data_IF_979155522806
#
_entry.id   IF_979155522806
#
_cell.length_a   1.000
_cell.length_b   1.000
_cell.length_c   1.000
_cell.angle_alpha   90.00
_cell.angle_beta   90.00
_cell.angle_gamma   90.00
#
_symmetry.space_group_name_H-M   'P 1'
#
loop_
_entity.id
_entity.type
_entity.pdbx_description
1 polymer ?
#
# COMPACT_ATOMS: atom_id res chain seq x y z
N UNK A 1 -10.03 15.66 -8.63
CA UNK A 1 -10.25 16.36 -8.11
C UNK A 1 -8.94 17.64 -7.23
N UNK A 2 -8.03 16.57 -6.45
CA UNK A 2 -6.85 17.18 -5.73
C UNK A 2 -6.17 18.14 -6.68
N UNK A 3 -5.94 17.37 -7.84
CA UNK A 3 -5.09 18.44 -8.56
C UNK A 3 -5.20 19.56 -8.80
N UNK A 4 -6.87 19.89 -9.13
CA UNK A 4 -7.26 21.42 -9.39
C UNK A 4 -7.29 22.11 -7.80
N UNK A 5 -7.07 21.33 -7.07
CA UNK A 5 -7.33 22.16 -5.72
C UNK A 5 -5.64 22.54 -5.44
N UNK A 6 -4.61 22.01 -5.63
CA UNK A 6 -3.40 21.95 -5.53
C UNK A 6 -2.78 23.03 -6.08
N UNK A 7 -3.13 23.47 -7.55
CA UNK A 7 -2.71 24.42 -8.65
C UNK A 7 -3.94 25.51 -8.26
N UNK A 8 -4.62 25.59 -7.57
CA UNK A 8 -5.51 26.56 -6.96
C UNK A 8 -4.44 27.31 -5.81
N UNK A 9 -3.91 26.63 -4.88
CA UNK A 9 -3.00 26.98 -3.92
C UNK A 9 -2.07 27.73 -4.12
N UNK A 10 -1.08 27.10 -5.41
CA UNK A 10 0.23 27.49 -6.49
C UNK A 10 -0.48 29.30 -6.65
N UNK A 11 -1.66 29.09 -7.60
CA UNK A 11 -1.89 30.11 -7.99
C UNK A 11 -2.51 31.52 -7.13
N UNK A 12 -2.32 30.69 -5.25
CA UNK A 12 -2.18 32.29 -4.47
C UNK A 12 -3.77 31.77 -3.56
N UNK A 13 -4.39 30.54 -4.06
CA UNK A 13 -5.39 30.52 -2.83
C UNK A 13 -4.85 30.36 -1.57
N UNK A 14 -5.50 31.41 -0.57
CA UNK A 14 -4.93 30.92 1.02
C UNK A 14 -5.70 30.00 1.41
N UNK A 15 -6.66 29.08 1.07
CA UNK A 15 -7.61 27.95 1.54
C UNK A 15 -8.60 27.29 0.49
N UNK A 16 -8.41 26.23 0.99
CA UNK A 16 -8.89 24.86 -0.15
C UNK A 16 -9.40 24.21 1.32
N UNK A 17 -10.63 23.37 0.53
CA UNK A 17 -11.33 22.57 1.08
C UNK A 17 -11.52 20.51 0.91
N UNK A 18 -11.67 20.02 1.19
CA UNK A 18 -11.31 18.88 1.18
C UNK A 18 -12.67 18.57 2.02
N UNK A 19 -13.21 16.74 1.50
CA UNK A 19 -14.13 15.85 2.22
C UNK A 19 -13.69 14.34 2.54
N UNK A 20 -13.46 14.13 3.82
CA UNK A 20 -13.26 12.80 4.13
C UNK A 20 -13.68 11.81 2.33
N UNK A 21 -12.48 11.05 1.89
CA UNK A 21 -12.57 10.29 0.56
C UNK A 21 -13.17 10.89 -0.48
N UNK A 22 -13.61 12.03 0.03
CA UNK A 22 -13.86 13.03 -1.31
C UNK A 22 -15.45 12.81 -1.20
N UNK A 23 -15.76 12.61 -0.35
CA UNK A 23 -17.68 12.18 -0.15
C UNK A 23 -18.23 13.50 -0.21
N UNK A 24 -19.09 13.74 -1.27
CA UNK A 24 -20.12 15.04 -1.57
C UNK A 24 -21.06 14.46 -2.53
N UNK A 25 -21.72 15.57 -2.98
CA UNK A 25 -22.68 15.61 -3.85
C UNK A 25 -22.22 14.70 -5.20
N UNK A 26 -23.05 14.29 -5.93
CA UNK A 26 -22.66 13.16 -7.04
C UNK A 26 -21.17 12.32 -7.42
N UNK A 27 -20.14 12.66 -7.44
CA UNK A 27 -18.63 12.00 -7.33
C UNK A 27 -17.97 13.00 -6.43
N UNK A 28 -18.23 13.90 -5.51
CA UNK A 28 -17.75 14.12 -4.52
C UNK A 28 -17.28 15.14 -4.76
N UNK A 29 -16.22 15.60 -3.39
CA UNK A 29 -15.75 16.79 -3.52
C UNK A 29 -14.11 16.35 -3.52
N UNK A 30 -12.53 17.20 -3.42
CA UNK A 30 -11.31 16.93 -3.04
C UNK A 30 -11.74 16.12 -1.98
N UNK A 31 -10.79 14.86 -2.09
CA UNK A 31 -10.55 14.09 -1.12
C UNK A 31 -9.07 14.46 -0.11
N UNK A 32 -10.07 14.64 1.30
CA UNK A 32 -8.97 15.43 2.17
C UNK A 32 -7.61 14.52 2.22
N UNK A 33 -7.90 13.21 2.46
CA UNK A 33 -6.60 12.60 2.58
C UNK A 33 -5.73 12.44 1.04
N UNK A 34 -6.06 12.50 0.46
CA UNK A 34 -4.92 12.22 -1.01
C UNK A 34 -4.41 13.99 -1.13
N UNK A 35 -5.51 15.50 -0.47
CA UNK A 35 -4.90 16.58 -0.53
C UNK A 35 -3.87 16.61 0.44
N UNK A 36 -3.97 15.69 1.83
CA UNK A 36 -3.03 15.74 2.46
C UNK A 36 -1.71 14.67 2.41
N UNK A 37 -1.81 13.74 1.71
CA UNK A 37 -0.32 13.05 1.15
C UNK A 37 -0.18 13.90 -0.04
N UNK A 38 -0.64 14.54 -0.86
CA UNK A 38 0.15 15.19 -1.83
C UNK A 38 0.53 16.49 -1.45
N UNK A 39 0.39 17.39 -0.29
CA UNK A 39 0.95 18.37 0.35
C UNK A 39 2.20 17.87 1.22
N UNK A 40 2.12 16.91 1.71
CA UNK A 40 3.26 16.51 2.93
C UNK A 40 4.31 16.32 1.55
N UNK A 41 4.17 15.21 0.23
CA UNK A 41 4.84 15.34 -0.45
C UNK A 41 5.52 15.90 -1.45
N UNK A 42 5.03 16.96 -1.80
CA UNK A 42 5.21 18.67 -2.22
C UNK A 42 6.21 19.10 -1.07
N UNK A 43 6.25 19.17 0.19
CA UNK A 43 6.57 19.80 1.42
C UNK A 43 6.11 20.91 1.99
N UNK A 44 4.86 21.14 1.55
CA UNK A 44 3.92 22.05 1.16
C UNK A 44 3.42 22.07 2.88
N UNK A 45 3.27 21.15 3.44
CA UNK A 45 3.34 20.27 5.22
C UNK A 45 4.25 19.62 5.92
N UNK A 46 4.56 20.15 6.71
CA UNK A 46 5.45 19.04 7.54
C UNK A 46 4.28 18.53 8.83
N UNK A 47 3.65 17.53 8.50
CA UNK A 47 2.95 16.89 10.14
C UNK A 47 2.90 15.29 10.00
N UNK A 48 2.68 14.85 10.74
CA UNK A 48 2.45 13.53 11.31
C UNK A 48 1.03 13.04 10.83
N UNK A 49 1.10 12.13 9.57
CA UNK A 49 0.40 11.61 8.77
C UNK A 49 0.09 10.04 8.96
N UNK A 50 0.47 9.53 10.20
CA UNK A 50 0.59 8.20 10.00
C UNK A 50 -0.78 7.87 10.66
N UNK A 51 -1.36 8.68 11.43
CA UNK A 51 -3.24 8.00 11.71
C UNK A 51 -3.69 8.56 10.43
N UNK A 52 -3.97 9.04 9.17
CA UNK A 52 -4.96 8.90 8.05
C UNK A 52 -5.49 7.82 7.68
N UNK A 53 -4.98 7.11 7.74
CA UNK A 53 -5.60 5.45 7.11
C UNK A 53 -6.43 5.35 8.74
N UNK A 54 -6.64 5.48 9.64
CA UNK A 54 -7.36 5.56 10.66
C UNK A 54 -8.59 6.51 10.30
N UNK A 55 -8.30 7.51 10.15
CA UNK A 55 -8.88 8.58 9.18
C UNK A 55 -9.84 8.12 8.75
N UNK A 56 -9.46 7.77 7.30
CA UNK A 56 -10.14 6.92 6.39
C UNK A 56 -10.87 6.51 6.67
N UNK A 57 -10.60 5.27 7.43
CA UNK A 57 -11.32 4.13 8.19
C UNK A 57 -12.81 4.54 8.77
N UNK A 58 -12.59 5.31 9.30
CA UNK A 58 -13.76 5.90 10.66
C UNK A 58 -14.67 6.54 9.90
N UNK A 59 -14.26 7.58 8.76
CA UNK A 59 -15.18 8.34 7.86
C UNK A 59 -15.86 7.44 6.74
N UNK A 60 -15.21 6.36 6.29
CA UNK A 60 -15.76 4.44 5.77
C UNK A 60 -16.97 4.41 6.40
N UNK A 61 -16.81 4.18 7.78
CA UNK A 61 -17.80 3.67 8.64
C UNK A 61 -18.82 4.62 8.97
N UNK A 62 -18.22 5.43 8.71
CA UNK A 62 -19.31 6.96 9.51
C UNK A 62 -20.40 7.16 8.42
N UNK A 63 -19.74 7.26 7.22
CA UNK A 63 -20.31 7.40 6.13
C UNK A 63 -21.12 6.10 5.37
N UNK A 64 -20.64 5.10 6.03
CA UNK A 64 -21.36 3.54 5.03
C UNK A 64 -20.89 4.19 3.86
N UNK A 65 -19.62 3.96 3.63
CA UNK A 65 -19.59 3.89 1.71
C UNK A 65 -17.94 3.28 1.65
N UNK A 66 -17.99 2.12 1.31
CA UNK A 66 -16.71 1.25 1.32
C UNK A 66 -15.25 2.18 0.84
N UNK A 67 -14.16 1.76 1.10
CA UNK A 67 -13.04 2.49 0.49
C UNK A 67 -13.10 1.09 -0.60
N UNK A 68 -12.54 1.89 -1.93
CA UNK A 68 -12.15 0.72 -2.48
C UNK A 68 -10.94 -0.24 -2.70
N UNK A 69 -10.70 -1.40 -2.80
CA UNK A 69 -9.60 -1.68 -2.49
C UNK A 69 -8.28 -0.90 -3.09
N UNK A 70 -8.59 -0.54 -4.29
CA UNK A 70 -7.26 0.16 -5.00
C UNK A 70 -7.10 1.52 -5.29
N UNK A 71 -7.81 2.34 -3.62
CA UNK A 71 -7.80 3.68 -3.42
C UNK A 71 -6.48 3.89 -3.12
N UNK A 72 -6.27 5.09 -3.63
CA UNK A 72 -5.05 5.61 -3.69
C UNK A 72 -4.36 5.59 -1.93
N UNK A 73 -2.97 5.07 -1.97
CA UNK A 73 -2.55 5.15 -0.43
C UNK A 73 -3.15 4.10 0.43
N UNK A 74 -4.41 4.49 0.45
CA UNK A 74 -5.31 3.95 1.84
C UNK A 74 -6.39 2.43 1.39
N UNK A 75 -5.98 2.27 0.18
CA UNK A 75 -6.94 0.87 -0.26
C UNK A 75 -5.50 -0.29 0.16
N UNK A 76 -6.74 -1.29 0.01
CA UNK A 76 -5.73 -2.19 0.50
C UNK A 76 -4.10 -3.23 -0.34
N UNK A 77 -4.71 -2.81 -1.56
CA UNK A 77 -4.08 -3.05 -2.67
C UNK A 77 -2.80 -2.05 -3.02
N UNK A 78 -3.01 -0.79 -2.38
CA UNK A 78 -2.16 0.27 -2.48
C UNK A 78 -0.50 0.14 -2.46
N UNK A 79 -0.39 -0.86 -1.69
CA UNK A 79 1.85 -1.33 -1.19
C UNK A 79 2.06 -2.74 -1.16
N UNK A 80 0.68 -3.77 -1.89
CA UNK A 80 0.68 -5.03 -1.82
C UNK A 80 1.75 -5.07 -3.62
N UNK A 81 2.71 -6.28 -2.64
CA UNK A 81 2.76 -6.79 -4.23
C UNK A 81 3.12 -8.33 -4.57
N UNK A 82 2.29 -8.99 -5.37
CA UNK A 82 2.89 -10.31 -5.87
C UNK A 82 4.10 -10.40 -7.08
N UNK A 83 3.98 -9.71 -7.47
CA UNK A 83 5.02 -9.72 -8.90
C UNK A 83 6.24 -9.78 -8.31
N UNK A 84 6.96 -11.35 -8.61
CA UNK A 84 8.46 -11.55 -8.96
C UNK A 84 9.25 -10.46 -8.57
N UNK A 85 9.83 -9.35 -9.85
CA UNK A 85 10.47 -8.31 -10.19
C UNK A 85 10.28 -7.18 -9.06
N UNK A 86 9.15 -6.73 -8.38
CA UNK A 86 8.57 -5.78 -8.05
C UNK A 86 9.31 -6.41 -6.64
N UNK A 87 8.72 -7.84 -5.55
CA UNK A 87 8.90 -7.97 -4.45
C UNK A 87 10.42 -8.34 -4.60
N UNK A 88 11.00 -8.55 -5.40
CA UNK A 88 12.61 -8.97 -5.15
C UNK A 88 13.29 -7.30 -5.29
N UNK A 89 13.04 -6.31 -5.75
CA UNK A 89 13.73 -5.17 -5.46
C UNK A 89 13.48 -4.65 -4.49
N UNK A 90 11.81 -4.80 -3.25
CA UNK A 90 11.87 -4.14 -2.11
C UNK A 90 12.55 -5.02 -1.29
N UNK A 91 12.35 -6.53 -1.59
CA UNK A 91 13.38 -7.37 -0.50
C UNK A 91 14.98 -7.15 -0.38
N UNK A 92 15.44 -6.60 -1.65
CA UNK A 92 16.74 -6.35 -1.45
C UNK A 92 17.27 -5.01 -0.86
N UNK A 93 16.18 -4.13 -0.95
CA UNK A 93 16.20 -2.87 -0.30
C UNK A 93 15.87 -3.46 1.00
N UNK A 94 15.52 -3.99 1.75
CA UNK A 94 14.85 -4.34 3.27
C UNK A 94 16.24 -5.11 4.07
N UNK A 95 16.74 -5.73 2.71
CA UNK A 95 17.81 -6.28 2.81
C UNK A 95 19.44 -5.96 3.08
N UNK A 96 19.38 -4.71 2.61
CA UNK A 96 20.46 -3.66 2.57
C UNK A 96 20.38 -2.66 4.17
N UNK A 97 19.06 -3.12 4.61
CA UNK A 97 18.80 -2.35 5.72
C UNK A 97 18.04 -0.74 5.42
N UNK A 98 18.11 -0.02 3.94
CA UNK A 98 17.50 0.60 3.99
C UNK A 98 15.02 0.99 3.33
N UNK A 99 15.53 1.65 4.66
CA UNK A 99 13.69 1.41 4.44
C UNK A 99 13.42 2.61 3.98
N UNK A 100 13.70 3.54 3.55
CA UNK A 100 13.68 4.31 2.74
C UNK A 100 13.29 4.03 1.17
N UNK A 101 14.53 3.28 0.61
CA UNK A 101 14.49 2.82 -0.62
C UNK A 101 12.95 1.88 -0.90
N UNK A 102 13.04 0.42 0.52
CA UNK A 102 12.36 -0.23 0.07
C UNK A 102 11.03 0.35 -0.03
N UNK A 103 10.74 1.08 0.67
CA UNK A 103 9.33 2.04 0.29
C UNK A 103 9.07 2.92 -0.87
N UNK A 104 9.72 3.40 -1.62
CA UNK A 104 10.54 4.09 -2.69
C UNK A 104 10.56 2.91 -3.85
N UNK A 105 10.93 2.46 -3.94
CA UNK A 105 11.17 1.49 -5.31
C UNK A 105 9.65 0.10 -5.58
N UNK A 106 9.57 0.92 -7.11
CA UNK A 106 8.71 1.01 -7.69
C UNK A 106 7.38 1.52 -6.76
N UNK A 107 7.47 2.73 -5.65
CA UNK A 107 6.31 3.20 -5.29
C UNK A 107 6.45 4.50 -5.14
N UNK A 108 5.76 5.83 -5.65
CA UNK A 108 5.65 7.29 -5.95
C UNK A 108 5.53 7.88 -4.38
N UNK A 109 5.12 6.86 -3.39
CA UNK A 109 4.73 6.99 -2.16
C UNK A 109 5.13 6.35 -1.35
N UNK A 110 6.17 7.11 -0.19
CA UNK A 110 6.66 6.23 1.02
C UNK A 110 5.55 5.77 2.03
N UNK A 111 5.11 4.35 1.81
CA UNK A 111 4.01 3.82 3.07
C UNK A 111 4.43 3.93 4.35
N UNK A 112 5.81 3.99 5.21
CA UNK A 112 6.02 4.39 6.07
C UNK A 112 5.81 5.50 6.67
N UNK A 113 5.75 6.42 5.87
CA UNK A 113 5.47 7.77 6.45
C UNK A 113 3.78 8.70 6.29
N UNK A 114 2.90 7.26 6.15
CA UNK A 114 1.76 7.04 6.39
C UNK A 114 1.32 6.22 7.14
N UNK A 115 2.08 5.61 7.87
CA UNK A 115 1.76 4.20 8.66
C UNK A 115 1.34 2.93 8.41
N UNK A 116 1.98 2.83 7.20
CA UNK A 116 1.53 1.56 6.18
C UNK A 116 3.05 1.01 5.98
N UNK A 117 2.89 0.04 5.42
CA UNK A 117 3.98 -0.68 5.24
C UNK A 117 3.97 -1.72 4.03
N UNK A 118 5.26 -1.66 2.86
CA UNK A 118 5.51 -2.47 2.19
C UNK A 118 5.10 -3.91 1.88
N UNK A 119 4.21 -4.90 1.23
CA UNK A 119 3.39 -6.16 1.73
C UNK A 119 3.54 -6.70 0.15
N UNK A 120 4.47 -7.99 0.91
CA UNK A 120 4.79 -8.63 -0.44
C UNK A 120 3.52 -10.19 0.24
N UNK A 121 3.21 -10.34 -1.21
CA UNK A 121 2.05 -11.39 -1.54
C UNK A 121 2.60 -12.50 -2.15
N UNK A 122 2.01 -13.76 -2.34
CA UNK A 122 2.41 -15.00 -3.20
C UNK A 122 1.05 -15.27 -3.60
N UNK A 123 1.71 -15.45 -4.98
CA UNK A 123 0.13 -15.60 -5.76
C UNK A 123 1.12 -16.10 -7.61
N UNK A 124 -0.09 -16.13 -8.28
CA UNK A 124 0.75 -16.72 -10.17
C UNK A 124 1.96 -16.13 -10.65
N UNK A 125 2.38 -14.91 -10.46
CA UNK A 125 3.28 -13.79 -10.61
C UNK A 125 4.56 -14.27 -9.98
N UNK A 126 4.27 -14.06 -8.96
CA UNK A 126 5.59 -14.56 -7.52
C UNK A 126 6.64 -15.44 -8.07
N UNK A 127 8.04 -14.90 -7.65
CA UNK A 127 9.23 -15.65 -7.59
C UNK A 127 9.18 -16.62 -6.34
N UNK A 128 10.19 -17.47 -6.07
CA UNK A 128 10.84 -18.04 -5.15
C UNK A 128 10.75 -17.16 -3.67
N UNK A 129 11.96 -16.02 -4.28
CA UNK A 129 12.05 -14.81 -3.28
C UNK A 129 10.61 -14.80 -2.32
N UNK A 130 9.72 -14.37 -3.04
CA UNK A 130 8.48 -14.03 -2.45
C UNK A 130 7.80 -15.29 -1.06
N UNK A 131 8.02 -16.22 -1.82
CA UNK A 131 7.74 -17.37 -1.10
C UNK A 131 8.92 -17.12 0.61
N UNK A 132 9.63 -17.48 0.39
CA UNK A 132 11.29 -17.34 1.25
C UNK A 132 10.78 -16.16 1.95
N UNK A 133 10.43 -14.68 1.46
CA UNK A 133 10.22 -13.61 2.22
C UNK A 133 9.12 -13.35 3.06
N UNK A 134 7.71 -13.79 2.97
CA UNK A 134 6.52 -14.21 3.65
C UNK A 134 6.94 -15.28 4.37
N UNK A 135 7.81 -16.54 4.61
CA UNK A 135 8.04 -16.93 5.67
C UNK A 135 8.83 -16.86 6.70
N UNK A 136 10.01 -15.23 6.11
CA UNK A 136 10.96 -15.23 7.10
C UNK A 136 10.10 -13.89 7.86
N UNK A 137 9.27 -13.53 7.44
CA UNK A 137 8.53 -12.26 8.03
C UNK A 137 7.66 -12.51 9.45
N UNK A 138 7.43 -14.28 8.97
CA UNK A 138 6.27 -14.62 10.00
C UNK A 138 7.24 -15.91 10.77
N UNK A 139 8.53 -15.60 11.18
CA UNK A 139 9.34 -16.42 11.79
C UNK A 139 9.12 -18.22 11.22
N UNK A 140 8.66 -18.13 10.04
CA UNK A 140 8.83 -19.85 10.03
C UNK A 140 9.67 -20.62 9.10
N UNK A 141 10.57 -21.55 9.73
CA UNK A 141 11.30 -22.21 9.08
C UNK A 141 11.48 -22.13 7.87
N UNK A 142 12.23 -21.85 6.76
CA UNK A 142 12.55 -21.69 5.54
C UNK A 142 13.31 -22.90 4.86
N UNK A 143 12.49 -24.39 4.47
CA UNK A 143 12.96 -24.86 4.00
C UNK A 143 13.00 -24.98 2.56
N UNK A 144 13.24 -25.95 1.62
CA UNK A 144 13.44 -25.77 0.27
C UNK A 144 12.12 -26.51 -0.05
N UNK A 145 11.73 -27.89 0.62
CA UNK A 145 10.53 -28.56 0.88
C UNK A 145 9.24 -27.75 0.62
N UNK A 146 9.22 -26.32 1.99
CA UNK A 146 8.36 -25.95 2.05
C UNK A 146 8.12 -24.62 0.82
N UNK A 147 9.26 -23.86 0.54
CA UNK A 147 9.73 -23.02 -0.37
C UNK A 147 9.01 -23.53 -1.77
N UNK A 148 9.37 -24.93 -2.25
CA UNK A 148 8.75 -25.48 -3.78
C UNK A 148 7.63 -26.08 -3.31
N UNK A 149 6.99 -26.22 -2.53
CA UNK A 149 5.27 -26.57 -2.68
C UNK A 149 4.92 -25.45 -2.14
N UNK A 150 5.01 -24.28 -1.77
CA UNK A 150 3.73 -23.13 -1.59
C UNK A 150 4.26 -22.10 -2.98
N UNK A 151 5.39 -22.44 -3.74
CA UNK A 151 6.00 -21.66 -4.98
C UNK A 151 5.07 -22.31 -6.37
N UNK A 152 4.93 -24.23 -6.33
CA UNK A 152 4.10 -24.88 -7.10
C UNK A 152 2.59 -24.29 -6.98
N UNK A 153 2.38 -24.29 -5.59
CA UNK A 153 0.67 -24.39 -5.81
C UNK A 153 0.10 -22.79 -6.13
N UNK A 154 1.30 -22.06 -5.52
CA UNK A 154 1.16 -20.14 -5.98
C UNK A 154 0.86 -20.57 -7.77
N UNK A 155 2.02 -20.84 -8.62
CA UNK A 155 2.07 -21.12 -9.87
C UNK A 155 0.92 -21.94 -10.81
N UNK A 156 -0.12 -22.39 -10.31
CA UNK A 156 -1.54 -23.08 -10.46
C UNK A 156 -2.33 -22.15 -9.71
N UNK A 157 -2.43 -21.69 -8.74
CA UNK A 157 -3.70 -20.54 -8.28
C UNK A 157 -4.00 -19.56 -9.49
N UNK A 158 -5.33 -19.01 -9.80
CA UNK A 158 -5.65 -17.95 -10.59
C UNK A 158 -5.47 -16.93 -9.79
N UNK A 159 -5.42 -16.53 -8.56
CA UNK A 159 -5.49 -15.75 -7.44
C UNK A 159 -4.17 -15.70 -6.60
N UNK A 160 -3.86 -14.41 -6.41
CA UNK A 160 -2.54 -14.28 -4.46
C UNK A 160 -3.47 -15.39 -3.81
N UNK A 161 -2.12 -15.92 -3.19
CA UNK A 161 -2.95 -16.96 -2.60
C UNK A 161 -3.07 -16.00 -0.61
N UNK A 162 -4.30 -16.38 -0.09
CA UNK A 162 -4.83 -16.14 1.47
C UNK A 162 -3.38 -16.46 2.51
N UNK A 163 -3.47 -15.67 3.55
CA UNK A 163 -2.52 -16.14 4.31
C UNK A 163 -2.34 -17.55 5.24
N UNK A 164 -4.42 -17.97 5.23
CA UNK A 164 -4.51 -19.35 5.69
C UNK A 164 -3.83 -20.23 4.45
N UNK A 165 -4.52 -20.21 3.23
CA UNK A 165 -3.96 -21.33 2.00
C UNK A 165 -2.44 -21.41 2.47
N UNK A 166 -1.76 -20.58 2.45
CA UNK A 166 -0.27 -20.62 2.26
C UNK A 166 0.03 -21.15 4.00
N UNK A 167 -0.54 -20.98 5.00
CA UNK A 167 0.11 -21.56 6.50
C UNK A 167 -0.63 -23.26 6.34
N UNK A 168 -1.45 -23.51 5.70
CA UNK A 168 -1.97 -25.01 5.41
C UNK A 168 -0.70 -25.35 4.59
N UNK A 169 0.01 -24.87 4.12
CA UNK A 169 0.91 -25.50 3.23
C UNK A 169 2.25 -25.92 3.92
N UNK A 170 2.71 -25.68 5.21
CA UNK A 170 3.88 -25.11 5.79
C UNK A 170 3.93 -26.79 7.02
#
# INVERSE_FOLDING_TARGET
>A
MAIKTLAAYEAGASRVHGSALGVGERVGNTPMDQLLVNCQLMGYIRRDLKKLGEYCQKSSQATAIAIPINYPVFGRDAFRTATGVHAAAVIKAFRKNDEYLANMVYSGVPAHEFGLEQVIEVGPMSGKSNVVFWLERRGIEVTEERVEKIFKTAKQSSSVLSDTEILALV
#
